data_IF_488150926155
#
_entry.id   IF_488150926155
#
_cell.length_a   1.000
_cell.length_b   1.000
_cell.length_c   1.000
_cell.angle_alpha   90.00
_cell.angle_beta   90.00
_cell.angle_gamma   90.00
#
_symmetry.space_group_name_H-M   'P 1'
#
loop_
_entity.id
_entity.type
_entity.pdbx_description
1 polymer ?
#
# COMPACT_ATOMS: atom_id res chain seq x y z
N UNK A 1 15.02 -16.29 -4.17
CA UNK A 1 16.09 -14.79 -4.98
C UNK A 1 16.17 -15.98 -6.42
N UNK A 2 17.21 -16.82 -6.12
CA UNK A 2 17.78 -17.65 -6.87
C UNK A 2 16.56 -18.23 -8.19
N UNK A 3 15.78 -19.18 -8.05
CA UNK A 3 14.19 -19.25 -8.46
C UNK A 3 14.04 -18.45 -9.35
N UNK A 4 13.40 -17.32 -9.01
CA UNK A 4 12.72 -16.43 -9.71
C UNK A 4 13.38 -15.86 -10.71
N UNK A 5 14.93 -15.95 -10.78
CA UNK A 5 15.66 -15.76 -11.94
C UNK A 5 15.37 -16.57 -13.47
N UNK A 6 15.03 -17.11 -13.01
CA UNK A 6 14.61 -18.07 -14.30
C UNK A 6 13.82 -17.52 -15.03
N UNK A 7 12.46 -17.21 -14.41
CA UNK A 7 11.75 -16.58 -15.07
C UNK A 7 11.83 -14.92 -14.86
N UNK A 8 12.60 -14.72 -15.29
CA UNK A 8 13.06 -13.05 -15.57
C UNK A 8 12.78 -12.24 -14.45
N UNK A 9 12.97 -12.68 -12.69
CA UNK A 9 12.51 -11.97 -11.95
C UNK A 9 14.14 -11.23 -10.90
N UNK A 10 14.32 -10.70 -10.91
CA UNK A 10 15.93 -10.09 -9.84
C UNK A 10 15.24 -9.56 -8.65
N UNK A 11 15.09 -9.60 -7.61
CA UNK A 11 14.80 -9.16 -6.17
C UNK A 11 15.85 -8.08 -5.60
N UNK A 12 15.59 -7.09 -5.78
CA UNK A 12 16.33 -6.07 -4.62
C UNK A 12 16.55 -6.32 -3.53
N UNK A 13 17.69 -5.96 -2.85
CA UNK A 13 18.03 -5.97 -1.73
C UNK A 13 17.59 -4.52 -1.05
N UNK A 14 16.68 -4.03 -0.91
CA UNK A 14 16.28 -2.50 -0.44
C UNK A 14 15.11 -2.59 0.41
N UNK A 15 14.61 -1.30 1.15
CA UNK A 15 13.39 -0.96 1.32
C UNK A 15 13.17 0.01 0.26
N UNK A 16 11.92 -0.31 -0.35
CA UNK A 16 11.51 0.83 -0.68
C UNK A 16 10.75 2.29 0.10
N UNK A 17 11.07 3.77 -0.39
CA UNK A 17 11.02 4.50 0.67
C UNK A 17 10.59 6.22 -0.12
N UNK A 18 9.40 6.30 0.01
CA UNK A 18 8.91 7.40 -0.29
C UNK A 18 8.97 8.63 0.13
N UNK A 19 9.22 9.86 -0.85
CA UNK A 19 9.44 11.28 -0.42
C UNK A 19 8.33 12.26 -0.39
N UNK A 20 7.64 11.16 -1.65
CA UNK A 20 5.72 11.90 -1.91
C UNK A 20 5.30 12.71 -0.85
N UNK A 21 4.79 13.74 -0.31
CA UNK A 21 3.92 14.03 0.81
C UNK A 21 3.11 13.54 1.04
N UNK A 22 2.39 12.83 0.37
CA UNK A 22 0.57 12.65 -0.03
C UNK A 22 0.58 11.43 1.47
N UNK A 23 1.40 10.36 1.17
CA UNK A 23 0.74 9.30 2.42
C UNK A 23 1.51 9.80 3.84
N UNK A 24 2.03 11.24 4.03
CA UNK A 24 2.56 11.90 5.59
C UNK A 24 0.59 13.14 5.60
N UNK A 25 0.22 13.05 4.49
CA UNK A 25 -0.87 14.12 4.78
C UNK A 25 -2.40 13.01 4.84
N UNK A 26 -2.13 11.38 4.92
CA UNK A 26 -2.97 10.61 5.72
C UNK A 26 -2.65 10.22 7.27
N UNK A 27 -1.06 10.30 7.27
CA UNK A 27 -0.67 9.50 8.65
C UNK A 27 0.17 8.38 8.16
N UNK A 28 0.50 7.91 6.83
CA UNK A 28 1.02 6.85 6.42
C UNK A 28 2.45 7.12 6.67
N UNK A 29 3.33 6.29 6.90
CA UNK A 29 5.04 6.47 6.99
C UNK A 29 5.47 6.18 5.30
N UNK A 30 6.76 6.99 5.29
CA UNK A 30 7.30 6.95 4.49
C UNK A 30 8.09 4.89 3.70
N UNK A 31 7.71 4.09 4.15
CA UNK A 31 7.67 2.93 4.35
C UNK A 31 6.63 2.30 3.54
N UNK A 32 5.61 2.86 3.60
CA UNK A 32 4.48 2.48 2.59
C UNK A 32 4.08 2.96 1.71
N UNK A 33 4.96 3.07 0.45
CA UNK A 33 4.50 3.48 -0.76
C UNK A 33 2.92 3.22 -0.90
N UNK A 34 2.53 4.71 -1.71
CA UNK A 34 1.30 4.52 -2.12
C UNK A 34 0.87 4.48 -3.76
N UNK A 35 1.12 3.48 -4.51
CA UNK A 35 0.53 2.89 -6.10
C UNK A 35 -0.51 3.53 -6.47
N UNK A 36 -0.14 4.29 -8.02
CA UNK A 36 -1.10 4.79 -8.70
C UNK A 36 -0.26 4.62 -9.97
N UNK A 37 0.81 4.09 -10.31
CA UNK A 37 1.69 3.77 -11.68
C UNK A 37 0.95 2.65 -11.92
N UNK A 38 0.26 1.70 -13.02
CA UNK A 38 0.33 0.45 -13.22
C UNK A 38 0.20 0.34 -14.65
N UNK A 39 0.87 -1.05 -14.99
CA UNK A 39 1.34 -1.28 -16.22
C UNK A 39 0.25 -1.63 -16.85
N UNK A 40 0.45 -2.13 -18.05
CA UNK A 40 -0.76 -2.55 -19.03
C UNK A 40 -0.91 -3.91 -18.90
N UNK A 41 -1.77 -4.29 -18.16
CA UNK A 41 -2.31 -5.90 -17.90
C UNK A 41 -3.10 -6.26 -17.91
N UNK A 42 -4.07 -7.46 -17.68
CA UNK A 42 -5.36 -7.85 -17.51
C UNK A 42 -5.22 -8.07 -15.80
N UNK A 43 -4.64 -7.92 -14.97
CA UNK A 43 -4.36 -7.65 -13.24
C UNK A 43 -5.06 -6.52 -13.27
N UNK A 44 -4.55 -5.24 -14.25
CA UNK A 44 -4.55 -4.03 -13.68
C UNK A 44 -5.39 -2.65 -14.47
N UNK A 45 -5.85 -3.64 -15.25
CA UNK A 45 -7.17 -2.84 -16.22
C UNK A 45 -7.63 -1.83 -15.62
N UNK A 46 -8.25 -2.35 -14.48
CA UNK A 46 -9.37 -1.40 -13.69
C UNK A 46 -8.70 -0.86 -12.37
N UNK A 47 -7.27 -0.48 -11.92
CA UNK A 47 -6.62 0.16 -11.71
C UNK A 47 -6.33 1.45 -11.81
N UNK A 48 -7.31 2.18 -12.64
CA UNK A 48 -7.29 3.06 -13.18
C UNK A 48 -7.68 4.24 -12.15
N UNK A 49 -7.39 4.83 -11.52
CA UNK A 49 -7.63 5.96 -10.22
C UNK A 49 -7.43 5.81 -9.35
N UNK A 50 -7.35 4.24 -8.73
CA UNK A 50 -7.24 3.71 -7.57
C UNK A 50 -5.76 3.44 -7.02
N UNK A 51 -5.53 3.78 -5.62
CA UNK A 51 -4.49 3.74 -5.11
C UNK A 51 -4.39 2.24 -3.98
N UNK A 52 -3.13 1.53 -4.53
CA UNK A 52 -2.69 0.62 -3.69
C UNK A 52 -1.69 1.01 -2.93
N UNK A 53 -1.72 0.07 -1.64
CA UNK A 53 -0.66 0.13 -0.50
C UNK A 53 0.65 -0.88 -0.64
N UNK A 54 1.64 -0.60 -0.67
CA UNK A 54 2.77 -1.63 -0.43
C UNK A 54 4.00 -1.73 0.94
N UNK A 55 3.06 -1.62 1.62
CA UNK A 55 3.94 -1.46 2.99
C UNK A 55 5.02 -2.25 3.44
N UNK A 56 6.20 -2.16 3.53
CA UNK A 56 7.41 -2.47 3.54
C UNK A 56 8.23 -3.17 2.89
N UNK A 57 7.98 -3.05 1.37
CA UNK A 57 7.89 -3.54 -0.08
C UNK A 57 9.27 -3.21 0.22
N UNK A 58 10.09 -4.14 -1.05
CA UNK A 58 11.54 -4.38 -1.81
C UNK A 58 11.11 -4.17 -3.22
N UNK A 59 12.03 -3.20 -4.05
CA UNK A 59 12.11 -3.37 -5.06
C UNK A 59 12.63 -4.66 -6.29
N UNK A 60 12.51 -4.74 -7.31
CA UNK A 60 12.52 -5.91 -8.29
C UNK A 60 12.82 -5.58 -9.53
N UNK A 61 13.88 -5.63 -10.29
CA UNK A 61 14.02 -5.87 -11.55
C UNK A 61 13.87 -7.44 -12.83
N UNK A 62 13.93 -6.49 -13.77
CA UNK A 62 13.82 -7.66 -14.81
C UNK A 62 15.16 -8.39 -15.02
N UNK A 63 15.47 -9.27 -15.50
CA UNK A 63 16.78 -10.17 -15.59
C UNK A 63 17.04 -9.80 -17.36
N UNK A 64 18.06 -9.40 -17.26
CA UNK A 64 18.72 -9.06 -18.66
C UNK A 64 19.85 -9.62 -19.25
N UNK A 65 20.25 -10.08 -20.51
CA UNK A 65 18.51 -10.73 -21.63
C UNK A 65 17.54 -11.49 -20.62
N UNK A 66 16.60 -11.19 -21.22
CA UNK A 66 15.21 -11.79 -20.52
C UNK A 66 15.80 -13.59 -21.07
N UNK A 67 15.48 -14.70 -20.31
CA UNK A 67 15.82 -16.08 -20.18
C UNK A 67 14.80 -16.50 -21.54
N UNK A 68 15.40 -17.18 -22.07
CA UNK A 68 14.40 -18.26 -23.19
C UNK A 68 13.27 -18.36 -23.48
N UNK A 69 12.04 -18.00 -23.97
CA UNK A 69 10.84 -18.39 -24.09
C UNK A 69 9.90 -17.50 -22.33
N UNK A 70 10.68 -16.56 -21.85
CA UNK A 70 10.26 -15.60 -20.45
C UNK A 70 9.73 -14.44 -21.26
N UNK A 71 8.16 -14.09 -20.98
CA UNK A 71 7.92 -12.79 -20.86
C UNK A 71 7.72 -12.35 -19.29
N UNK A 72 8.19 -11.10 -19.57
CA UNK A 72 7.97 -9.84 -18.13
C UNK A 72 7.68 -8.76 -18.04
N UNK A 73 6.31 -8.66 -17.44
CA UNK A 73 5.67 -7.29 -17.71
C UNK A 73 5.92 -6.32 -15.86
N UNK A 74 5.75 -5.13 -15.77
CA UNK A 74 5.88 -4.51 -14.38
C UNK A 74 4.30 -4.09 -14.20
N UNK A 75 3.87 -4.94 -13.17
CA UNK A 75 2.34 -4.69 -12.67
C UNK A 75 1.96 -3.44 -12.05
N UNK A 76 3.33 -3.12 -11.19
CA UNK A 76 2.82 -1.91 -10.03
C UNK A 76 4.22 -1.37 -10.09
N UNK A 77 4.30 0.09 -10.26
CA UNK A 77 5.58 1.38 -9.86
C UNK A 77 5.24 2.22 -9.05
N UNK A 78 6.29 2.51 -8.31
CA UNK A 78 6.47 3.44 -7.07
C UNK A 78 6.24 5.20 -7.72
N UNK A 79 6.63 5.62 -7.07
CA UNK A 79 6.72 7.39 -7.87
C UNK A 79 8.04 7.65 -8.15
N UNK A 80 8.58 8.44 -8.99
CA UNK A 80 9.89 8.92 -9.30
C UNK A 80 10.51 9.78 -8.05
N UNK A 81 9.48 9.71 -7.14
CA UNK A 81 10.25 10.82 -5.97
C UNK A 81 10.48 9.11 -4.91
N UNK A 82 10.27 8.08 -5.22
CA UNK A 82 11.21 6.90 -4.38
C UNK A 82 11.96 6.67 -4.63
N UNK A 83 12.81 5.91 -3.50
CA UNK A 83 14.01 5.04 -4.02
C UNK A 83 14.24 3.68 -3.38
N UNK A 84 15.23 3.07 -3.26
CA UNK A 84 15.55 1.63 -2.40
C UNK A 84 16.26 1.73 -1.55
N UNK A 85 16.10 2.51 -0.46
CA UNK A 85 17.04 2.37 0.54
C UNK A 85 17.72 1.19 0.87
N UNK A 86 19.09 0.97 0.79
CA UNK A 86 19.92 -0.28 0.53
C UNK A 86 20.80 -0.26 1.94
N UNK A 87 20.77 0.98 2.71
CA UNK A 87 22.33 0.91 3.92
C UNK A 87 20.97 0.05 5.22
N UNK A 88 21.22 -0.90 5.58
CA UNK A 88 20.50 -2.00 6.72
C UNK A 88 20.92 -1.18 7.71
N UNK A 89 22.12 -0.80 7.96
CA UNK A 89 22.62 0.14 9.47
C UNK A 89 22.01 1.05 9.69
N UNK A 90 21.38 2.10 8.98
CA UNK A 90 20.43 3.19 9.37
C UNK A 90 19.18 2.68 8.89
N UNK A 91 18.56 2.03 8.57
CA UNK A 91 17.37 1.84 8.92
C UNK A 91 17.31 1.38 10.08
N UNK A 92 17.89 0.38 10.10
CA UNK A 92 18.07 -0.59 12.08
C UNK A 92 17.84 0.67 13.11
N UNK A 93 18.53 1.79 12.59
CA UNK A 93 18.65 2.66 13.76
C UNK A 93 17.49 3.98 13.40
N UNK A 94 16.39 3.56 12.67
CA UNK A 94 15.48 4.73 12.16
C UNK A 94 15.75 5.24 10.93
N UNK A 95 16.48 5.57 10.40
CA UNK A 95 16.92 6.44 9.57
C UNK A 95 17.07 6.07 8.24
N UNK A 96 16.17 6.57 6.94
CA UNK A 96 16.26 6.58 5.87
C UNK A 96 17.03 7.61 5.02
N UNK A 97 17.46 7.97 4.27
CA UNK A 97 18.08 9.36 3.54
C UNK A 97 18.81 8.28 2.02
N UNK A 98 18.31 8.92 1.05
CA UNK A 98 18.91 8.68 -0.31
C UNK A 98 20.03 9.05 -0.63
N UNK A 99 20.62 8.05 -0.54
CA UNK A 99 22.71 7.61 -1.15
C UNK A 99 22.49 7.59 -2.91
N UNK A 100 23.90 7.82 -3.26
CA UNK A 100 23.97 7.60 -4.69
C UNK A 100 23.94 6.29 -4.85
N UNK A 101 23.97 5.47 -4.64
CA UNK A 101 23.68 3.57 -4.54
C UNK A 101 22.90 3.50 -4.88
N UNK A 102 21.66 4.40 -4.05
CA UNK A 102 20.13 3.44 -3.84
C UNK A 102 19.68 3.69 -5.21
N UNK A 103 18.78 2.55 -5.73
CA UNK A 103 17.76 2.65 -6.99
C UNK A 103 16.59 3.84 -6.47
N UNK A 104 16.49 4.31 -7.52
CA UNK A 104 15.81 5.88 -7.88
C UNK A 104 14.78 5.20 -8.81
N UNK A 105 13.35 6.03 -8.03
CA UNK A 105 12.16 6.02 -8.31
C UNK A 105 11.99 6.04 -10.35
N UNK A 106 11.26 5.48 -10.71
CA UNK A 106 10.02 4.53 -10.28
C UNK A 106 10.22 3.39 -10.10
N UNK A 107 10.06 2.80 -8.79
CA UNK A 107 10.56 0.96 -8.90
C UNK A 107 9.00 0.24 -9.10
N UNK A 108 9.87 -0.48 -9.58
CA UNK A 108 8.84 -1.99 -9.91
C UNK A 108 8.84 -2.12 -8.65
N UNK A 109 7.20 -2.69 -8.00
CA UNK A 109 7.11 -3.75 -6.80
C UNK A 109 5.76 -4.44 -7.14
N UNK A 110 5.59 -4.63 -8.07
CA UNK A 110 4.99 -6.26 -8.80
C UNK A 110 5.06 -6.15 -9.89
N UNK A 111 5.35 -7.89 -10.85
CA UNK A 111 5.43 -7.56 -11.58
C UNK A 111 5.07 -9.02 -12.38
N UNK A 112 4.86 -9.91 -13.28
CA UNK A 112 4.37 -10.54 -14.10
C UNK A 112 5.16 -11.34 -14.94
N UNK A 113 5.70 -12.95 -15.19
CA UNK A 113 6.04 -13.41 -15.74
C UNK A 113 5.24 -14.41 -16.49
N UNK A 114 5.64 -14.98 -18.07
CA UNK A 114 5.06 -16.23 -18.43
C UNK A 114 6.01 -16.60 -19.05
N UNK A 115 6.29 -18.12 -18.99
CA UNK A 115 7.15 -19.41 -19.28
C UNK A 115 6.34 -20.56 -19.78
N UNK A 116 6.42 -20.65 -21.05
CA UNK A 116 5.31 -22.04 -21.44
C UNK A 116 3.81 -21.81 -20.92
N UNK A 117 3.65 -22.31 -20.29
CA UNK A 117 1.78 -22.24 -19.55
C UNK A 117 1.85 -22.36 -18.43
N UNK A 118 2.98 -21.55 -17.88
CA UNK A 118 3.38 -21.24 -16.27
C UNK A 118 3.17 -19.97 -16.25
N UNK A 119 2.64 -19.14 -15.26
CA UNK A 119 2.05 -18.03 -14.78
C UNK A 119 2.29 -17.46 -13.50
N UNK A 120 3.54 -16.52 -13.19
CA UNK A 120 3.82 -16.07 -12.21
C UNK A 120 3.72 -14.33 -11.67
N UNK A 121 3.23 -14.54 -10.60
CA UNK A 121 2.88 -12.70 -9.96
C UNK A 121 3.75 -12.87 -8.86
N UNK A 122 4.72 -11.88 -8.59
CA UNK A 122 5.50 -11.32 -7.71
C UNK A 122 5.61 -9.72 -7.36
N UNK A 123 5.26 -10.05 -6.14
CA UNK A 123 5.00 -8.58 -5.57
C UNK A 123 6.02 -8.19 -4.55
N UNK A 124 6.45 -7.31 -3.91
CA UNK A 124 7.78 -7.01 -3.04
C UNK A 124 7.26 -6.96 -1.22
N UNK A 125 6.25 -7.38 -1.32
CA UNK A 125 5.57 -7.21 -0.09
C UNK A 125 4.50 -8.76 0.30
N UNK A 126 4.73 -9.11 1.39
CA UNK A 126 3.57 -9.99 1.45
C UNK A 126 2.95 -9.29 2.45
N UNK A 127 3.02 -8.06 2.82
CA UNK A 127 1.73 -7.38 3.59
C UNK A 127 0.64 -6.70 2.64
N UNK A 128 0.76 -6.40 1.70
CA UNK A 128 -0.55 -6.12 0.82
C UNK A 128 -1.39 -7.28 0.65
N UNK A 129 -1.53 -8.59 1.43
CA UNK A 129 -2.33 -9.45 1.17
C UNK A 129 -2.56 -9.93 2.94
N UNK A 130 -2.01 -8.84 3.93
CA UNK A 130 -2.89 -9.16 5.41
C UNK A 130 -3.98 -8.35 5.62
N UNK A 131 -4.46 -9.12 6.49
CA UNK A 131 -6.31 -7.85 6.81
C UNK A 131 -6.23 -6.96 6.89
N UNK A 132 -4.78 -6.14 7.42
CA UNK A 132 -4.71 -5.12 7.47
C UNK A 132 -4.97 -3.93 6.52
N UNK A 133 -4.25 -4.39 5.48
CA UNK A 133 -3.87 -3.88 4.06
C UNK A 133 -5.10 -4.46 3.03
N UNK A 134 -5.16 -5.90 3.23
CA UNK A 134 -6.16 -6.12 2.05
C UNK A 134 -7.57 -5.60 2.01
N UNK A 135 -8.04 -4.77 3.25
CA UNK A 135 -9.27 -4.54 3.68
C UNK A 135 -9.37 -2.99 2.73
N UNK A 136 -7.77 -2.25 2.38
CA UNK A 136 -8.43 -1.10 1.78
C UNK A 136 -8.79 -1.96 0.16
N UNK A 137 -9.82 -0.90 -0.39
CA UNK A 137 -10.79 -1.32 -1.68
C UNK A 137 -9.25 -1.84 -2.59
N UNK A 138 -8.14 -0.87 -3.19
CA UNK A 138 -7.50 -1.33 -3.91
C UNK A 138 -6.51 -1.89 -4.09
N UNK A 139 -6.03 -2.74 -2.21
CA UNK A 139 -5.28 -3.64 -2.05
C UNK A 139 -6.05 -4.85 -2.64
N UNK A 140 -7.66 -4.86 -2.10
CA UNK A 140 -8.25 -6.10 -2.27
C UNK A 140 -8.38 -6.49 -3.97
N UNK A 141 -8.77 -5.35 -4.76
CA UNK A 141 -9.13 -5.69 -6.53
C UNK A 141 -7.71 -6.28 -6.61
N UNK A 142 -6.73 -5.75 -7.11
CA UNK A 142 -5.36 -5.95 -6.99
C UNK A 142 -4.90 -7.42 -6.63
N UNK A 143 -5.46 -8.00 -5.91
CA UNK A 143 -4.63 -9.11 -5.22
C UNK A 143 -5.94 -10.34 -6.03
N UNK A 144 -7.36 -10.02 -5.85
CA UNK A 144 -8.11 -11.20 -6.38
C UNK A 144 -8.36 -11.00 -7.97
N UNK A 145 -7.68 -9.81 -8.59
CA UNK A 145 -7.42 -9.97 -9.87
C UNK A 145 -6.29 -10.62 -9.95
N UNK A 146 -5.34 -10.67 -9.60
CA UNK A 146 -4.00 -11.32 -9.69
C UNK A 146 -4.61 -13.13 -9.49
N UNK A 147 -5.37 -13.22 -8.30
CA UNK A 147 -5.54 -14.69 -7.98
C UNK A 147 -6.77 -15.30 -9.36
N UNK A 148 -7.31 -14.40 -10.05
CA UNK A 148 -8.39 -14.75 -11.13
C UNK A 148 -7.47 -14.75 -12.23
N UNK A 149 -6.91 -14.13 -12.52
CA UNK A 149 -5.41 -14.01 -13.83
C UNK A 149 -4.74 -15.40 -13.58
N UNK A 150 -4.37 -16.17 -12.23
CA UNK A 150 -3.79 -17.14 -12.14
C UNK A 150 -4.06 -18.35 -12.31
N UNK A 151 -5.92 -18.28 -11.82
CA UNK A 151 -6.55 -18.90 -12.33
C UNK A 151 -7.11 -19.73 -13.62
N UNK A 152 -6.69 -18.57 -14.64
CA UNK A 152 -6.78 -18.73 -16.35
C UNK A 152 -8.49 -18.27 -16.37
N UNK A 153 -9.60 -17.52 -15.44
CA UNK A 153 -10.34 -17.16 -15.25
C UNK A 153 -10.82 -15.54 -16.19
N UNK A 154 -9.98 -15.59 -16.93
CA UNK A 154 -9.97 -14.12 -17.48
C UNK A 154 -11.40 -13.39 -18.06
N UNK A 155 -12.11 -14.44 -18.65
CA UNK A 155 -13.67 -14.08 -19.20
C UNK A 155 -14.48 -14.57 -17.85
N UNK A 156 -14.24 -14.49 -16.74
CA UNK A 156 -14.95 -14.93 -15.69
C UNK A 156 -14.48 -13.48 -14.22
N UNK A 157 -14.08 -11.98 -14.66
CA UNK A 157 -14.24 -11.04 -14.52
C UNK A 157 -15.31 -10.30 -14.74
N UNK A 158 -16.09 -10.96 -13.61
CA UNK A 158 -17.82 -10.64 -13.74
C UNK A 158 -17.50 -9.33 -12.89
N UNK A 159 -18.46 -8.78 -13.08
CA UNK A 159 -18.46 -6.72 -12.67
C UNK A 159 -18.71 -7.40 -11.26
N UNK A 160 -18.08 -7.20 -10.49
CA UNK A 160 -18.04 -7.21 -8.50
C UNK A 160 -19.05 -6.29 -8.51
N UNK A 161 -20.23 -6.17 -7.92
CA UNK A 161 -20.98 -5.70 -7.32
C UNK A 161 -20.50 -4.52 -6.88
N UNK A 162 -20.35 -3.37 -7.08
CA UNK A 162 -19.48 -2.46 -5.99
C UNK A 162 -19.86 -2.06 -4.73
N UNK A 163 -18.89 -2.99 -4.13
CA UNK A 163 -19.53 -3.04 -2.65
C UNK A 163 -19.86 -1.60 -2.20
N UNK A 164 -20.07 -1.04 -1.20
CA UNK A 164 -20.49 0.47 -1.15
C UNK A 164 -19.15 0.97 -0.16
N UNK A 165 -18.49 1.73 -1.48
CA UNK A 165 -17.15 2.81 -1.42
C UNK A 165 -17.26 2.88 0.40
N UNK A 166 -16.49 2.09 0.87
CA UNK A 166 -15.80 2.24 2.43
C UNK A 166 -14.46 3.36 1.92
N UNK A 167 -14.85 4.46 1.60
CA UNK A 167 -13.81 5.20 1.91
C UNK A 167 -13.46 5.87 3.19
N UNK A 168 -11.78 4.79 3.48
CA UNK A 168 -11.60 5.09 4.90
C UNK A 168 -11.17 6.57 5.22
N UNK A 169 -11.60 6.80 6.31
CA UNK A 169 -11.65 8.20 6.57
C UNK A 169 -10.22 8.38 7.93
N UNK A 170 -9.37 8.88 6.65
CA UNK A 170 -8.30 9.21 7.24
C UNK A 170 -7.40 10.06 7.91
N UNK A 171 -7.80 10.05 9.44
CA UNK A 171 -7.56 10.91 9.97
C UNK A 171 -6.27 11.58 10.39
N UNK A 172 -6.14 12.88 10.33
CA UNK A 172 -4.63 13.28 11.04
C UNK A 172 -4.62 13.26 12.43
N UNK A 173 -3.24 13.30 12.89
CA UNK A 173 -3.06 13.09 14.11
C UNK A 173 -4.00 13.58 15.39
N UNK A 174 -4.22 15.37 14.84
CA UNK A 174 -4.77 16.14 15.54
C UNK A 174 -6.60 15.99 15.44
N UNK A 175 -6.67 15.64 14.31
CA UNK A 175 -8.37 14.70 13.82
C UNK A 175 -8.42 13.76 14.62
N UNK A 176 -7.53 12.68 14.95
CA UNK A 176 -7.73 11.68 15.66
C UNK A 176 -8.29 12.11 17.15
N UNK A 177 -7.27 12.98 17.65
CA UNK A 177 -7.07 13.61 18.76
C UNK A 177 -8.69 14.48 19.46
N UNK A 178 -9.03 15.56 18.12
CA UNK A 178 -10.96 15.36 18.45
C UNK A 178 -11.83 14.64 18.43
N UNK A 179 -11.35 13.77 17.38
CA UNK A 179 -12.49 12.51 17.79
C UNK A 179 -12.44 11.78 18.99
N UNK A 180 -11.24 11.80 19.79
CA UNK A 180 -11.52 11.56 21.27
C UNK A 180 -11.95 12.29 22.03
N UNK A 181 -11.01 13.25 22.48
CA UNK A 181 -11.76 13.95 22.75
C UNK A 181 -12.97 14.96 22.96
N UNK A 182 -14.12 15.03 21.54
CA UNK A 182 -15.11 15.28 21.86
C UNK A 182 -15.57 14.73 22.69
N UNK A 183 -16.12 13.24 22.08
CA UNK A 183 -17.56 12.42 22.97
C UNK A 183 -16.69 11.51 23.79
N UNK A 184 -15.60 11.45 24.44
CA UNK A 184 -15.14 11.06 25.71
C UNK A 184 -14.71 12.23 26.99
N UNK A 185 -14.67 13.51 26.30
CA UNK A 185 -13.98 14.01 27.71
C UNK A 185 -15.09 15.45 27.48
N UNK A 186 -15.50 15.90 26.24
CA UNK A 186 -16.22 17.17 26.51
C UNK A 186 -17.49 16.67 26.41
N UNK A 187 -17.90 15.88 26.01
CA UNK A 187 -19.76 15.13 26.28
C UNK A 187 -20.13 14.74 27.69
N UNK A 188 -19.06 14.23 28.42
CA UNK A 188 -19.23 14.04 29.61
C UNK A 188 -18.90 15.20 30.19
N UNK A 189 -17.60 15.73 30.53
CA UNK A 189 -17.33 17.10 31.16
C UNK A 189 -18.70 18.37 31.08
N UNK A 190 -19.45 18.55 29.96
CA UNK A 190 -20.76 19.18 29.60
C UNK A 190 -21.78 18.79 30.55
N UNK A 191 -22.45 16.85 30.80
CA UNK A 191 -23.35 16.67 31.35
C UNK A 191 -23.03 16.64 33.10
N UNK A 192 -21.76 16.62 33.62
CA UNK A 192 -21.25 16.85 34.75
C UNK A 192 -21.47 18.30 35.06
N UNK A 193 -20.56 18.98 34.20
CA UNK A 193 -20.89 20.60 34.66
C UNK A 193 -22.63 20.78 34.86
N UNK A 194 -23.32 20.49 34.23
CA UNK A 194 -24.93 20.73 33.94
C UNK A 194 -25.62 19.60 35.36
N UNK A 195 -24.98 18.91 35.93
CA UNK A 195 -25.65 18.40 36.81
C UNK A 195 -25.41 19.55 38.15
N UNK A 196 -23.64 19.31 38.29
CA UNK A 196 -23.38 20.27 39.03
C UNK A 196 -24.24 21.59 39.27
N UNK A 197 -24.24 21.80 38.63
CA UNK A 197 -25.16 23.53 38.31
C UNK A 197 -26.19 23.22 38.49
N UNK A 198 -27.25 22.24 37.86
CA UNK A 198 -28.58 22.29 38.62
C UNK A 198 -28.74 21.89 40.15
N UNK A 199 -27.63 21.01 41.12
CA UNK A 199 -27.79 20.72 42.40
C UNK A 199 -27.10 21.99 43.27
N UNK A 200 -26.48 22.43 42.50
CA UNK A 200 -25.98 23.97 43.44
C UNK A 200 -27.22 24.92 43.12
N UNK A 201 -28.15 25.06 41.46
CA UNK A 201 -28.99 26.16 42.08
C UNK A 201 -30.30 25.40 42.73
N UNK A 202 -30.33 24.44 43.10
CA UNK A 202 -31.56 23.61 43.98
C UNK A 202 -31.46 23.96 45.42
N UNK A 203 -30.03 24.15 45.75
CA UNK A 203 -29.46 24.63 47.00
C UNK A 203 -29.37 25.67 47.31
N UNK A 204 -29.97 26.73 46.12
CA UNK A 204 -29.97 28.41 46.38
C UNK A 204 -30.96 28.99 46.39
N UNK A 205 -31.84 28.23 46.05
CA UNK A 205 -33.47 28.01 45.80
C UNK A 205 -34.00 27.81 47.59
#
# INVERSE_FOLDING_TARGET
>A
RKYLVKYGFVLDNDLVVESNPLGRLFGIGPEVPIIQQYGTHAITREMGGVSTLFPLTRSMSMVTPLPKGVSWDPLARTSEQSWGETNREELQRGVAKPDPADPKGPLTVAAVARKDKARIVVYGTSNLASNQFLNLQGNRDFFLNTVSWLAEEEDQISIRPKDAKQTPVFLNANQAQLVFLLPVVVVPGLVLLGGIVAVVRRRAQ
#
